data_IF_591259059088
#
_entry.id   IF_591259059088
#
_cell.length_a   1.000
_cell.length_b   1.000
_cell.length_c   1.000
_cell.angle_alpha   90.00
_cell.angle_beta   90.00
_cell.angle_gamma   90.00
#
_symmetry.space_group_name_H-M   'P 1'
#
loop_
_entity.id
_entity.type
_entity.pdbx_description
1 polymer ?
#
# COMPACT_ATOMS: atom_id res chain seq x y z
N UNK A 1 -16.32 8.78 -2.96
CA UNK A 1 -15.07 8.47 -2.00
C UNK A 1 -13.51 8.43 -2.06
N UNK A 2 -13.05 9.09 -1.55
CA UNK A 2 -11.51 9.83 -1.04
C UNK A 2 -10.77 8.15 -1.23
N UNK A 3 -9.93 7.77 -2.14
CA UNK A 3 -9.34 6.55 -2.01
C UNK A 3 -8.33 7.63 -1.20
N UNK A 4 -8.12 8.53 -0.87
CA UNK A 4 -7.17 9.54 0.09
C UNK A 4 -6.04 8.75 1.04
N UNK A 5 -6.78 7.73 2.16
CA UNK A 5 -6.21 7.16 3.18
C UNK A 5 -4.79 6.25 2.96
N UNK A 6 -5.15 5.30 1.68
CA UNK A 6 -3.94 4.70 1.50
C UNK A 6 -2.83 5.13 0.73
N UNK A 7 -3.42 6.33 -0.29
CA UNK A 7 -2.32 7.06 -0.97
C UNK A 7 -1.81 8.13 0.28
N UNK A 8 -2.40 8.69 1.08
CA UNK A 8 -1.41 9.62 1.98
C UNK A 8 -0.24 8.64 3.15
N UNK A 9 -0.77 6.98 3.57
CA UNK A 9 -0.28 6.44 4.11
C UNK A 9 1.39 5.72 3.40
N UNK A 10 0.79 5.45 1.89
CA UNK A 10 2.19 5.10 1.15
C UNK A 10 2.91 6.74 0.63
N UNK A 11 2.55 7.56 0.58
CA UNK A 11 3.61 8.85 0.47
C UNK A 11 3.77 9.37 1.73
N UNK A 12 3.54 9.30 3.19
CA UNK A 12 4.27 9.00 4.40
C UNK A 12 5.19 8.05 4.81
N UNK A 13 5.44 7.17 3.91
CA UNK A 13 6.41 5.85 4.32
C UNK A 13 7.76 5.91 3.43
N UNK A 14 7.27 6.36 1.98
CA UNK A 14 8.20 6.19 0.88
C UNK A 14 9.35 7.11 1.23
N UNK A 15 10.33 6.24 1.23
CA UNK A 15 11.72 6.81 1.24
C UNK A 15 12.05 6.41 2.82
N UNK A 16 11.10 5.95 3.46
CA UNK A 16 11.60 5.55 4.54
C UNK A 16 11.63 4.12 4.88
N UNK A 17 12.32 3.57 6.00
CA UNK A 17 12.07 2.61 6.44
C UNK A 17 11.01 1.88 6.75
N UNK A 18 9.80 2.34 7.30
CA UNK A 18 8.55 2.11 7.58
C UNK A 18 7.97 0.96 6.93
N UNK A 19 7.36 -0.19 7.13
CA UNK A 19 6.52 -1.15 6.89
C UNK A 19 5.17 -0.85 6.94
N UNK A 20 4.43 -1.16 5.72
CA UNK A 20 2.94 -1.10 5.81
C UNK A 20 2.25 -2.64 5.69
N UNK A 21 1.39 -3.13 6.47
CA UNK A 21 0.51 -4.32 6.54
C UNK A 21 -0.72 -3.79 5.82
N UNK A 22 -1.09 -4.72 5.01
CA UNK A 22 -2.16 -4.53 4.29
C UNK A 22 -2.85 -6.29 4.59
N UNK A 23 -3.63 -5.75 5.37
CA UNK A 23 -5.34 -6.91 5.37
C UNK A 23 -6.00 -6.82 3.86
N UNK A 24 -6.09 -7.58 2.95
CA UNK A 24 -6.44 -8.24 2.15
C UNK A 24 -8.11 -9.13 2.38
N UNK A 25 -9.52 -8.48 2.14
CA UNK A 25 -10.14 -9.54 2.10
C UNK A 25 -10.15 -10.74 1.33
N UNK A 26 -10.33 -12.19 2.01
CA UNK A 26 -10.22 -13.39 1.08
C UNK A 26 -8.60 -13.86 1.38
N UNK A 27 -7.94 -13.07 1.47
CA UNK A 27 -6.54 -14.05 2.24
C UNK A 27 -6.40 -13.80 3.17
N UNK A 28 -5.56 -14.68 3.83
CA UNK A 28 -5.38 -15.53 5.38
C UNK A 28 -3.77 -14.04 5.62
N UNK A 29 -3.05 -14.45 4.85
CA UNK A 29 -1.78 -13.59 5.28
C UNK A 29 -1.97 -12.41 4.78
N UNK A 30 -1.94 -11.27 5.78
CA UNK A 30 -1.42 -10.15 4.93
C UNK A 30 -0.01 -9.91 3.76
N UNK A 31 -0.86 -8.42 2.79
CA UNK A 31 0.34 -7.96 2.27
C UNK A 31 1.44 -7.16 3.20
N UNK A 32 2.66 -7.16 3.62
CA UNK A 32 3.56 -6.48 4.09
C UNK A 32 4.26 -5.79 3.00
N UNK A 33 4.14 -4.31 3.38
CA UNK A 33 4.99 -3.18 1.93
C UNK A 33 6.14 -2.46 2.39
N UNK A 34 6.82 -3.20 1.98
CA UNK A 34 8.38 -2.11 3.23
C UNK A 34 9.28 -1.15 1.50
N UNK A 35 10.01 -0.27 2.15
CA UNK A 35 11.14 -0.10 1.38
C UNK A 35 10.03 1.11 0.13
N UNK A 36 9.18 1.86 0.36
CA UNK A 36 8.14 1.95 -0.80
C UNK A 36 9.14 3.30 -1.39
N UNK A 37 8.92 3.34 -2.71
CA UNK A 37 10.08 4.07 -3.61
C UNK A 37 8.80 4.94 -4.36
N UNK A 38 8.33 4.32 -4.68
CA UNK A 38 7.01 5.23 -5.67
C UNK A 38 5.62 4.49 -5.31
N UNK A 39 4.24 5.32 -5.37
CA UNK A 39 3.05 4.81 -5.50
C UNK A 39 2.09 5.89 -6.55
N UNK A 40 1.66 4.93 -7.06
CA UNK A 40 0.69 5.69 -8.40
C UNK A 40 -0.16 5.67 -8.41
N UNK A 41 -1.34 6.00 -8.37
CA UNK A 41 -2.97 5.80 -8.68
C UNK A 41 -3.26 5.37 -10.45
N UNK A 42 -3.86 4.38 -10.52
CA UNK A 42 -4.09 3.96 -11.98
C UNK A 42 -5.69 4.35 -12.42
N UNK A 43 -5.65 5.71 -12.56
CA UNK A 43 -7.19 5.96 -12.90
C UNK A 43 -8.23 5.41 -13.99
N UNK A 44 -7.46 4.21 -14.87
CA UNK A 44 -8.27 3.59 -15.89
C UNK A 44 -8.74 2.34 -15.11
N UNK A 45 -7.99 1.72 -13.98
CA UNK A 45 -8.03 0.19 -13.32
C UNK A 45 -8.51 0.15 -12.13
N UNK A 46 -8.90 1.80 -11.63
CA UNK A 46 -8.98 1.73 -10.12
C UNK A 46 -8.01 1.23 -9.11
N UNK A 47 -6.56 1.34 -9.58
CA UNK A 47 -5.65 0.51 -9.13
C UNK A 47 -4.99 1.30 -8.45
N UNK A 48 -3.73 0.70 -7.58
CA UNK A 48 -2.70 1.27 -7.23
C UNK A 48 -1.51 0.50 -7.12
N UNK A 49 -0.26 1.35 -8.22
CA UNK A 49 0.80 0.34 -8.08
C UNK A 49 1.72 1.12 -7.34
N UNK A 50 2.56 0.04 -6.17
CA UNK A 50 3.30 0.30 -5.67
C UNK A 50 4.80 -0.06 -6.14
N UNK A 51 5.60 0.40 -6.35
CA UNK A 51 7.07 0.07 -6.64
C UNK A 51 7.82 0.38 -5.45
N UNK A 52 8.34 -0.87 -4.64
CA UNK A 52 9.42 -1.09 -3.67
C UNK A 52 11.02 -1.16 -4.00
N UNK A 53 11.96 -1.03 -3.31
CA UNK A 53 13.25 -1.55 -3.65
C UNK A 53 13.66 -3.16 -4.02
N UNK A 54 12.27 -4.25 -3.52
CA UNK A 54 12.33 -5.04 -3.95
C UNK A 54 11.48 -6.08 -5.02
N UNK A 55 10.46 -5.13 -5.47
CA UNK A 55 9.53 -5.53 -6.08
C UNK A 55 8.12 -4.41 -6.46
N UNK A 56 7.38 -5.29 -7.70
CA UNK A 56 6.13 -4.12 -8.10
C UNK A 56 5.30 -4.72 -7.01
N UNK A 57 4.14 -4.09 -6.60
CA UNK A 57 3.00 -4.36 -5.93
C UNK A 57 1.99 -3.64 -6.87
N UNK A 58 0.60 -4.59 -7.33
CA UNK A 58 -0.28 -3.97 -7.94
C UNK A 58 -1.59 -4.45 -6.98
N UNK A 59 -2.28 -3.16 -6.28
CA UNK A 59 -3.42 -3.35 -5.79
C UNK A 59 -4.95 -3.00 -6.45
N UNK A 60 -6.08 -3.50 -6.54
CA UNK A 60 -6.83 -3.53 -7.20
C UNK A 60 -7.99 -2.66 -6.11
N UNK A 61 -8.55 -1.21 -6.21
CA UNK A 61 -9.31 -0.64 -5.15
C UNK A 61 -10.72 -1.38 -5.12
N UNK A 62 -11.19 -2.49 -5.89
CA UNK A 62 -12.25 -2.29 -5.69
C UNK A 62 -12.76 -3.40 -4.67
N UNK A 63 -11.48 -4.18 -4.00
CA UNK A 63 -11.70 -4.78 -3.06
C UNK A 63 -10.89 -4.35 -2.00
N UNK A 64 -10.68 -3.12 -1.58
CA UNK A 64 -9.54 -3.02 -0.33
C UNK A 64 -10.31 -2.34 0.43
N UNK A 65 -11.13 -3.65 1.73
CA UNK A 65 -10.81 -2.82 2.68
C UNK A 65 -9.90 -3.24 3.81
N UNK A 66 -8.83 -2.19 3.20
CA UNK A 66 -7.59 -2.33 3.78
C UNK A 66 -7.67 -1.80 5.58
N UNK A 67 -7.63 -2.48 6.29
CA UNK A 67 -7.12 -2.20 7.72
C UNK A 67 -5.63 -2.35 7.55
N UNK A 68 -4.67 -1.24 7.31
CA UNK A 68 -3.35 -0.89 7.85
C UNK A 68 -3.00 -0.34 9.16
N UNK A 69 -1.87 -1.19 9.53
CA UNK A 69 -0.90 -0.61 10.65
C UNK A 69 0.29 -0.48 10.07
N UNK A 70 0.82 0.82 10.42
CA UNK A 70 2.29 1.20 10.47
C UNK A 70 3.22 1.15 11.39
N UNK A 71 4.30 0.24 11.07
CA UNK A 71 5.14 -0.25 12.45
C UNK A 71 6.74 0.48 11.97
N UNK A 72 6.53 1.78 13.22
CA UNK A 72 7.66 2.36 13.24
C UNK A 72 8.66 1.49 14.34
N UNK A 73 10.08 0.67 13.77
CA UNK A 73 10.62 0.27 14.40
C UNK A 73 11.75 1.76 14.74
N UNK A 74 11.58 2.00 15.72
CA UNK A 74 12.59 2.70 16.42
C UNK A 74 13.83 1.98 17.11
#
# INVERSE_FOLDING_TARGET
>A
MERGPIMRVLAEIKGTSKSLRLSLQGRETPVEIEQVMEAVELHSANGIRITTAKNDIWLDASHVSAIWHTRDEG
#
